data_IF_288394353594
#
_entry.id   IF_288394353594
#
_cell.length_a   1.000
_cell.length_b   1.000
_cell.length_c   1.000
_cell.angle_alpha   90.00
_cell.angle_beta   90.00
_cell.angle_gamma   90.00
#
_symmetry.space_group_name_H-M   'P 1'
#
loop_
_entity.id
_entity.type
_entity.pdbx_description
1 polymer ?
#
# COMPACT_ATOMS: atom_id res chain seq x y z
N UNK A 1 -22.99 -18.48 25.16
CA UNK A 1 -23.30 -17.18 24.85
C UNK A 1 -23.97 -16.63 26.23
N UNK A 2 -23.97 -15.64 26.63
CA UNK A 2 -24.87 -15.38 27.55
C UNK A 2 -25.45 -13.70 27.17
N UNK A 3 -27.19 -13.95 26.83
CA UNK A 3 -28.13 -12.99 26.24
C UNK A 3 -27.29 -11.91 27.35
N UNK A 4 -26.78 -10.89 26.27
CA UNK A 4 -26.61 -9.32 26.89
C UNK A 4 -28.36 -8.95 26.29
N UNK A 5 -28.83 -8.91 27.89
CA UNK A 5 -30.80 -8.66 27.17
C UNK A 5 -30.50 -7.02 26.49
N UNK A 6 -29.97 -6.63 25.69
CA UNK A 6 -30.00 -5.40 24.85
C UNK A 6 -29.99 -5.49 23.43
N UNK A 7 -31.48 -5.80 23.14
CA UNK A 7 -30.99 -5.89 21.52
C UNK A 7 -30.85 -3.92 21.29
N UNK A 8 -29.81 -3.55 20.91
CA UNK A 8 -28.94 -2.20 20.05
C UNK A 8 -29.82 -2.13 19.31
N UNK A 9 -31.00 -1.62 19.23
CA UNK A 9 -31.87 -0.79 18.30
C UNK A 9 -30.85 0.49 18.31
N UNK A 10 -29.99 0.35 16.84
CA UNK A 10 -29.24 1.44 16.56
C UNK A 10 -30.03 2.16 15.66
N UNK A 11 -30.07 3.21 15.86
CA UNK A 11 -30.99 4.18 14.59
C UNK A 11 -29.99 4.55 13.57
N UNK A 12 -30.48 4.39 12.77
CA UNK A 12 -29.90 4.36 10.95
C UNK A 12 -28.36 5.66 11.20
N UNK A 13 -28.52 6.30 11.75
CA UNK A 13 -27.61 7.05 11.94
C UNK A 13 -26.35 6.94 12.81
N UNK A 14 -26.66 5.91 14.03
CA UNK A 14 -25.72 5.23 14.68
C UNK A 14 -25.32 3.86 14.16
N UNK A 15 -25.78 3.67 13.32
CA UNK A 15 -25.10 2.26 12.15
C UNK A 15 -24.58 3.22 11.42
N UNK A 16 -24.80 4.07 10.84
CA UNK A 16 -23.85 4.90 9.64
C UNK A 16 -22.55 5.34 10.76
N UNK A 17 -22.60 5.86 11.65
CA UNK A 17 -21.25 6.64 12.57
C UNK A 17 -20.31 5.22 12.96
N UNK A 18 -21.16 3.84 13.37
CA UNK A 18 -20.30 2.57 13.85
C UNK A 18 -19.58 2.18 12.25
N UNK A 19 -20.22 2.44 11.44
CA UNK A 19 -19.60 1.74 9.75
C UNK A 19 -18.28 3.14 9.45
N UNK A 20 -18.58 4.26 9.75
CA UNK A 20 -17.09 5.12 9.47
C UNK A 20 -16.30 4.79 10.88
N UNK A 21 -16.28 4.38 11.88
CA UNK A 21 -15.48 4.09 13.01
C UNK A 21 -14.68 3.08 12.41
N UNK A 22 -15.66 1.53 12.45
CA UNK A 22 -14.71 0.52 11.81
C UNK A 22 -13.80 0.79 10.97
N UNK A 23 -14.76 1.62 9.49
CA UNK A 23 -13.94 1.63 8.44
C UNK A 23 -12.75 2.44 8.78
N UNK A 24 -12.72 3.64 9.17
CA UNK A 24 -11.26 4.34 10.04
C UNK A 24 -10.51 3.38 10.96
N UNK A 25 -10.51 2.72 11.58
CA UNK A 25 -9.74 1.98 11.97
C UNK A 25 -9.05 0.97 11.65
N UNK A 26 -9.89 0.12 10.58
CA UNK A 26 -9.55 -0.66 9.99
C UNK A 26 -8.69 -0.03 8.84
N UNK A 27 -9.03 1.08 8.31
CA UNK A 27 -7.65 1.76 7.15
C UNK A 27 -6.54 2.07 7.90
N UNK A 28 -6.82 2.53 9.32
CA UNK A 28 -5.74 2.77 10.38
C UNK A 28 -4.93 1.37 10.83
N UNK A 29 -5.47 0.39 10.62
CA UNK A 29 -4.71 -0.88 11.03
C UNK A 29 -4.14 -1.44 9.76
N UNK A 30 -4.79 -1.16 8.35
CA UNK A 30 -4.01 -0.84 6.98
C UNK A 30 -2.88 -0.07 6.53
N UNK A 31 -2.56 0.85 7.32
CA UNK A 31 -1.58 1.83 6.98
C UNK A 31 -0.05 1.37 6.70
N UNK A 32 0.42 0.84 7.55
CA UNK A 32 1.98 -0.01 7.13
C UNK A 32 2.05 -0.63 5.93
N UNK A 33 1.10 -1.75 5.35
CA UNK A 33 0.90 -1.52 4.28
C UNK A 33 0.19 -0.94 2.60
N UNK A 34 -0.19 -0.55 3.40
CA UNK A 34 -1.07 0.96 2.45
C UNK A 34 0.03 2.16 2.22
N UNK A 35 0.45 2.78 3.07
CA UNK A 35 1.67 3.96 3.08
C UNK A 35 3.16 3.23 2.16
N UNK A 36 3.18 2.07 2.70
CA UNK A 36 4.55 1.67 2.01
C UNK A 36 4.08 1.02 0.32
N UNK A 37 3.28 0.74 -0.29
CA UNK A 37 2.54 0.55 -1.50
C UNK A 37 2.76 1.88 -2.23
N UNK A 38 2.20 2.82 -1.70
CA UNK A 38 1.73 4.53 -1.61
C UNK A 38 3.20 4.65 -2.25
N UNK A 39 4.00 4.99 -1.39
CA UNK A 39 5.41 5.35 -1.73
C UNK A 39 5.94 4.71 -2.74
N UNK A 40 5.83 3.51 -3.39
CA UNK A 40 6.27 2.23 -4.32
C UNK A 40 5.60 3.33 -5.91
N UNK A 41 4.25 3.46 -5.08
CA UNK A 41 3.54 4.25 -6.80
C UNK A 41 4.07 5.74 -7.04
N UNK A 42 4.46 6.36 -5.88
CA UNK A 42 5.15 7.77 -5.62
C UNK A 42 6.75 7.53 -6.65
N UNK A 43 7.52 6.63 -6.22
CA UNK A 43 9.13 6.69 -6.45
C UNK A 43 9.02 5.81 -7.96
N UNK A 44 7.96 5.33 -8.02
CA UNK A 44 7.67 4.79 -9.75
C UNK A 44 7.45 5.83 -10.79
N UNK A 45 6.68 6.72 -10.80
CA UNK A 45 6.23 7.58 -11.01
C UNK A 45 7.01 9.02 -11.30
N UNK A 46 7.91 9.39 -10.22
CA UNK A 46 8.92 10.32 -10.38
C UNK A 46 10.05 9.58 -10.87
N UNK A 47 10.40 8.28 -11.37
CA UNK A 47 10.95 8.02 -11.85
C UNK A 47 10.87 7.98 -13.41
N UNK A 48 9.46 7.91 -14.14
CA UNK A 48 8.69 8.30 -15.13
C UNK A 48 8.68 9.58 -15.58
N UNK A 49 9.17 10.48 -14.84
CA UNK A 49 8.58 12.02 -15.11
C UNK A 49 7.03 12.61 -15.59
N UNK A 50 6.11 11.43 -15.00
CA UNK A 50 5.00 11.57 -14.51
C UNK A 50 4.46 12.40 -13.05
N UNK A 51 3.46 13.83 -13.34
CA UNK A 51 2.90 13.33 -12.20
C UNK A 51 2.42 12.27 -11.23
N UNK A 52 3.37 12.49 -10.14
CA UNK A 52 3.10 11.21 -8.99
C UNK A 52 2.14 10.76 -7.91
N UNK A 53 1.23 12.05 -7.82
CA UNK A 53 0.34 11.81 -6.91
C UNK A 53 -0.47 10.72 -7.12
N UNK A 54 -1.17 11.02 -8.17
CA UNK A 54 -2.45 10.30 -8.92
C UNK A 54 -1.93 8.17 -8.84
N UNK A 55 -0.59 8.20 -8.53
CA UNK A 55 0.00 6.85 -8.81
C UNK A 55 0.27 6.73 -7.58
N UNK A 56 0.38 7.22 -6.62
CA UNK A 56 0.69 7.16 -4.97
C UNK A 56 -1.05 6.85 -4.82
N UNK A 57 -1.72 7.56 -4.97
CA UNK A 57 -3.07 7.46 -4.14
C UNK A 57 -3.98 5.87 -4.77
N UNK A 58 -3.76 5.85 -6.06
CA UNK A 58 -3.56 4.45 -6.73
C UNK A 58 -3.50 3.09 -6.03
N UNK A 59 -2.13 2.87 -6.02
CA UNK A 59 -1.45 2.18 -4.86
C UNK A 59 -1.48 2.12 -3.44
N UNK A 60 -2.10 3.42 -2.80
CA UNK A 60 -2.99 3.32 -1.88
C UNK A 60 -3.72 2.70 -1.41
N UNK A 61 -5.14 2.89 -2.29
CA UNK A 61 -5.82 2.76 -2.02
C UNK A 61 -6.25 0.86 -2.57
N UNK A 62 -5.56 0.53 -3.65
CA UNK A 62 -5.05 -0.61 -3.93
C UNK A 62 -4.87 -1.61 -2.43
N UNK A 63 -3.32 -1.02 -1.67
CA UNK A 63 -3.04 -1.76 -0.67
C UNK A 63 -3.91 -1.97 0.56
N UNK A 64 -4.62 -0.92 0.69
CA UNK A 64 -5.65 -0.79 1.83
C UNK A 64 -6.70 -1.61 1.33
N UNK A 65 -7.18 -1.70 0.13
CA UNK A 65 -8.42 -3.28 -0.30
C UNK A 65 -7.65 -4.29 -0.12
N UNK A 66 -6.02 -4.76 -0.63
CA UNK A 66 -5.65 -5.69 -0.55
C UNK A 66 -5.81 -6.19 1.09
N UNK A 67 -5.05 -5.22 1.96
CA UNK A 67 -5.10 -5.74 3.73
C UNK A 67 -6.42 -6.35 4.20
N UNK A 68 -7.35 -5.54 3.79
CA UNK A 68 -8.79 -5.56 4.11
C UNK A 68 -8.98 -7.13 3.69
N UNK A 69 -8.99 -7.49 2.57
CA UNK A 69 -9.32 -8.74 1.88
C UNK A 69 -8.39 -9.55 2.92
N UNK A 70 -7.23 -9.34 2.91
CA UNK A 70 -6.27 -10.15 3.74
C UNK A 70 -6.93 -10.41 4.96
N UNK A 71 -6.82 -9.53 5.94
CA UNK A 71 -7.50 -9.30 7.48
C UNK A 71 -8.99 -10.18 7.57
N UNK A 72 -10.38 -10.10 6.58
CA UNK A 72 -11.51 -10.51 6.41
C UNK A 72 -10.87 -12.09 6.27
N UNK A 73 -10.23 -12.42 5.16
CA UNK A 73 -10.00 -14.29 4.83
C UNK A 73 -9.69 -14.53 6.56
N UNK A 74 -8.36 -13.97 7.05
CA UNK A 74 -7.84 -14.21 8.08
C UNK A 74 -8.38 -14.43 9.43
N UNK A 75 -9.75 -13.30 9.56
CA UNK A 75 -10.88 -13.57 10.59
C UNK A 75 -11.55 -14.36 11.03
N UNK A 76 -12.03 -15.15 9.60
CA UNK A 76 -12.95 -16.07 9.01
C UNK A 76 -12.11 -17.47 9.50
N UNK A 77 -10.71 -16.94 9.33
CA UNK A 77 -9.80 -18.62 10.24
C UNK A 77 -9.53 -18.22 11.19
N UNK A 78 -10.29 -17.67 12.25
CA UNK A 78 -10.09 -17.70 13.37
C UNK A 78 -8.45 -17.20 14.10
N UNK A 79 -7.88 -16.68 13.18
CA UNK A 79 -6.75 -15.87 13.81
C UNK A 79 -6.61 -15.03 14.24
N UNK A 80 -7.92 -14.15 15.02
CA UNK A 80 -7.93 -13.80 16.08
C UNK A 80 -7.64 -12.16 15.90
N UNK A 81 -6.15 -11.87 16.55
CA UNK A 81 -5.33 -10.40 16.84
C UNK A 81 -4.70 -10.84 15.71
N UNK A 82 -4.45 -11.98 15.31
CA UNK A 82 -2.80 -12.16 14.61
C UNK A 82 -3.85 -11.88 12.75
N UNK A 83 -4.87 -11.68 12.67
CA UNK A 83 -5.47 -11.28 11.48
C UNK A 83 -5.14 -10.08 10.90
N UNK A 84 -4.67 -9.07 11.79
CA UNK A 84 -3.52 -7.52 11.01
C UNK A 84 -2.16 -7.89 10.78
N UNK A 85 -1.32 -8.46 11.51
CA UNK A 85 -0.16 -8.83 10.71
C UNK A 85 -0.35 -9.69 9.35
N UNK A 86 -1.09 -10.13 9.47
CA UNK A 86 -1.35 -11.91 8.37
C UNK A 86 -1.67 -10.43 7.16
N UNK A 87 -3.00 -9.80 7.35
CA UNK A 87 -3.58 -8.89 6.73
C UNK A 87 -2.57 -7.70 5.85
N UNK A 88 -1.48 -7.44 6.60
CA UNK A 88 0.06 -7.16 6.17
C UNK A 88 0.72 -7.47 4.90
N UNK A 89 0.72 -8.84 5.28
CA UNK A 89 1.75 -9.77 4.15
C UNK A 89 1.19 -9.54 2.21
N UNK A 90 -0.03 -9.62 1.96
CA UNK A 90 0.23 -9.11 0.62
C UNK A 90 0.83 -7.86 -0.27
N UNK A 91 0.39 -6.51 0.87
CA UNK A 91 0.80 -5.57 0.36
C UNK A 91 2.21 -5.31 0.57
N UNK A 92 2.62 -5.65 1.43
CA UNK A 92 4.25 -5.63 1.86
C UNK A 92 5.20 -6.38 0.71
N UNK A 93 4.47 -7.95 0.38
CA UNK A 93 4.71 -8.71 -0.50
C UNK A 93 4.54 -7.83 -2.03
N UNK A 94 3.32 -7.11 -2.38
CA UNK A 94 3.09 -6.35 -3.48
C UNK A 94 4.51 -5.10 -3.41
N UNK A 95 4.55 -4.50 -2.52
CA UNK A 95 5.35 -3.50 -2.17
C UNK A 95 6.88 -4.07 -2.67
N UNK A 96 7.24 -5.42 -2.17
CA UNK A 96 8.44 -5.72 -2.32
C UNK A 96 8.71 -6.33 -3.91
N UNK A 97 7.84 -6.70 -4.50
CA UNK A 97 7.82 -7.14 -5.82
C UNK A 97 7.76 -5.85 -7.05
N UNK A 98 6.79 -4.85 -6.67
CA UNK A 98 6.84 -3.59 -7.47
C UNK A 98 8.02 -2.72 -7.35
N UNK A 99 8.50 -2.56 -5.98
CA UNK A 99 9.77 -2.05 -5.92
C UNK A 99 10.71 -1.21 -6.62
N UNK A 100 11.12 0.06 -7.03
CA UNK A 100 11.87 -0.18 -8.20
C UNK A 100 13.03 -0.35 -8.30
N UNK A 101 13.80 -1.38 -8.92
CA UNK A 101 14.84 -1.56 -8.96
C UNK A 101 15.86 -0.84 -9.30
N UNK A 102 17.09 -0.73 -9.01
CA UNK A 102 18.00 0.79 -9.77
C UNK A 102 18.07 -0.17 -10.83
N UNK A 103 18.80 1.12 -11.89
CA UNK A 103 18.81 0.86 -13.34
C UNK A 103 20.02 -0.33 -13.03
N UNK A 104 20.28 -1.05 -13.51
CA UNK A 104 21.68 -2.10 -13.41
C UNK A 104 22.27 -1.01 -14.91
N UNK A 105 23.06 -0.45 -14.10
CA UNK A 105 24.54 0.88 -14.80
C UNK A 105 25.11 -0.74 -15.41
N UNK A 106 24.96 -0.41 -17.00
CA UNK A 106 25.64 -1.16 -17.78
C UNK A 106 26.75 -1.47 -17.25
N UNK A 107 27.85 -2.15 -17.66
CA UNK A 107 28.67 -2.82 -16.92
C UNK A 107 29.48 -2.28 -17.72
N UNK A 108 30.30 -1.43 -16.99
CA UNK A 108 31.88 -0.99 -17.48
C UNK A 108 32.42 0.13 -18.27
N UNK A 109 33.72 0.40 -17.88
CA UNK A 109 33.71 1.72 -18.53
C UNK A 109 34.49 1.72 -20.06
N UNK A 110 34.40 1.42 -21.13
CA UNK A 110 34.74 0.62 -22.11
C UNK A 110 33.89 1.39 -23.46
N UNK A 111 33.24 2.74 -23.24
CA UNK A 111 32.55 3.10 -24.29
C UNK A 111 32.70 4.58 -24.84
N UNK A 112 33.43 5.41 -23.79
CA UNK A 112 33.45 6.46 -23.81
C UNK A 112 35.26 7.33 -24.22
N UNK A 113 36.17 6.70 -24.49
CA UNK A 113 37.22 6.88 -25.58
C UNK A 113 36.76 7.57 -26.71
N UNK A 114 36.60 8.81 -26.95
CA UNK A 114 35.54 9.01 -28.11
C UNK A 114 34.81 10.58 -27.91
N UNK A 115 34.94 11.43 -26.91
CA UNK A 115 35.06 12.67 -26.79
C UNK A 115 36.13 13.58 -26.60
N UNK A 116 37.21 13.46 -27.01
CA UNK A 116 38.31 14.53 -26.94
C UNK A 116 37.99 15.33 -28.64
N UNK A 117 37.68 16.69 -28.37
CA UNK A 117 37.68 17.06 -29.55
C UNK A 117 37.23 18.42 -30.07
N UNK A 118 37.64 19.68 -29.06
CA UNK A 118 37.37 21.13 -30.04
C UNK A 118 35.55 21.46 -30.22
N UNK A 119 35.18 21.96 -29.20
CA UNK A 119 34.57 23.43 -29.69
C UNK A 119 35.10 24.39 -29.78
N UNK A 120 36.00 24.92 -30.47
CA UNK A 120 37.09 25.78 -30.63
C UNK A 120 36.18 27.37 -30.69
N UNK A 121 36.56 28.50 -30.37
CA UNK A 121 36.40 29.79 -30.57
C UNK A 121 35.21 30.19 -30.76
#
# INVERSE_FOLDING_TARGET
MIPLGFEMHLSAVEQAVLLVILGLLAAAAALPASLTLAVVGSTRAHRSGRPGLGNGIWYWFWGTALSWAAMVGAFNLDLGWYSIPVGWLPGLAAAALLWPRRPVAPAGPAGQVGQVGSRGR
#
